data_IF_462205365265
#
_entry.id   IF_462205365265
#
_cell.length_a   1.000
_cell.length_b   1.000
_cell.length_c   1.000
_cell.angle_alpha   90.00
_cell.angle_beta   90.00
_cell.angle_gamma   90.00
#
_symmetry.space_group_name_H-M   'P 1'
#
loop_
_entity.id
_entity.type
_entity.pdbx_description
1 polymer ?
#
# COMPACT_ATOMS: atom_id res chain seq x y z
N UNK A 1 43.54 35.70 47.35
CA UNK A 1 42.56 34.90 46.66
C UNK A 1 41.03 34.86 46.60
N UNK A 2 40.33 35.36 45.71
CA UNK A 2 38.57 35.70 45.78
C UNK A 2 37.82 34.46 44.74
N UNK A 3 37.43 33.47 45.45
CA UNK A 3 36.70 32.39 45.03
C UNK A 3 35.35 33.43 44.82
N UNK A 4 35.63 33.59 43.13
CA UNK A 4 33.83 33.79 42.82
C UNK A 4 32.98 32.49 42.98
N UNK A 5 32.33 32.31 43.22
CA UNK A 5 30.86 31.46 43.99
C UNK A 5 30.32 31.52 42.49
N UNK A 6 30.37 30.96 41.83
CA UNK A 6 29.49 30.81 40.27
C UNK A 6 28.28 30.80 40.73
N UNK A 7 27.52 32.14 39.93
CA UNK A 7 25.59 31.72 40.45
C UNK A 7 25.31 30.65 39.76
N UNK A 8 24.72 29.80 39.82
CA UNK A 8 23.69 29.00 38.64
C UNK A 8 23.25 29.96 38.10
N UNK A 9 23.89 29.28 36.58
CA UNK A 9 22.89 29.76 35.54
C UNK A 9 20.83 28.81 35.77
N UNK A 10 20.02 30.08 36.11
CA UNK A 10 18.62 29.75 36.27
C UNK A 10 18.40 28.92 35.19
N UNK A 11 17.83 27.36 35.41
CA UNK A 11 17.20 26.31 34.97
C UNK A 11 16.35 27.13 33.84
N UNK A 12 17.02 27.66 32.19
CA UNK A 12 16.27 28.23 31.58
C UNK A 12 14.71 27.37 31.14
N UNK A 13 13.84 27.83 31.95
CA UNK A 13 12.66 27.32 31.34
C UNK A 13 11.99 27.57 30.23
N UNK A 14 12.57 26.64 29.52
CA UNK A 14 12.13 26.27 28.06
C UNK A 14 10.03 26.60 27.72
N UNK A 15 9.70 27.50 27.30
CA UNK A 15 8.17 27.57 27.24
C UNK A 15 7.93 26.49 26.89
N UNK A 16 6.57 26.19 27.34
CA UNK A 16 5.50 25.19 26.77
C UNK A 16 4.91 25.11 25.32
N UNK A 17 5.33 26.25 24.71
CA UNK A 17 5.09 26.15 23.17
C UNK A 17 6.07 25.90 22.37
N UNK A 18 7.64 25.87 23.10
CA UNK A 18 9.01 24.83 22.48
C UNK A 18 8.68 23.81 23.25
N UNK A 19 8.42 23.40 24.03
CA UNK A 19 8.15 21.62 24.66
C UNK A 19 7.31 21.24 23.79
N UNK A 20 6.05 21.72 23.27
CA UNK A 20 4.73 21.67 22.34
C UNK A 20 5.20 21.05 20.86
N UNK A 21 6.56 21.86 20.26
CA UNK A 21 7.20 21.95 19.57
C UNK A 21 8.13 20.94 19.21
N UNK A 22 9.01 21.15 20.02
CA UNK A 22 9.86 19.91 20.10
C UNK A 22 9.35 18.34 20.01
N UNK A 23 8.40 18.07 20.86
CA UNK A 23 7.57 16.85 20.91
C UNK A 23 7.17 16.62 19.27
N UNK A 24 6.41 17.44 18.66
CA UNK A 24 6.04 17.23 17.36
C UNK A 24 7.02 16.74 16.44
N UNK A 25 8.31 17.57 16.40
CA UNK A 25 9.72 17.00 16.12
C UNK A 25 9.96 15.86 15.62
N UNK A 26 9.82 15.77 17.24
CA UNK A 26 10.09 14.53 17.80
C UNK A 26 9.45 13.11 17.14
N UNK A 27 7.79 13.31 17.02
CA UNK A 27 7.10 12.60 16.34
C UNK A 27 6.94 12.17 15.11
N UNK A 28 7.34 13.41 14.17
CA UNK A 28 7.71 13.64 12.89
C UNK A 28 9.10 12.43 12.70
N UNK A 29 10.33 12.92 13.59
CA UNK A 29 10.97 12.06 13.17
C UNK A 29 11.10 10.59 13.12
N UNK A 30 10.42 10.10 14.48
CA UNK A 30 9.88 8.66 14.75
C UNK A 30 8.85 8.53 13.21
N UNK A 31 7.77 9.10 13.05
CA UNK A 31 7.03 8.62 11.89
C UNK A 31 7.95 8.28 10.28
N UNK A 32 8.91 9.50 10.16
CA UNK A 32 9.69 9.22 8.71
C UNK A 32 10.95 7.66 9.01
N UNK A 33 11.24 8.04 10.42
CA UNK A 33 11.80 6.40 10.46
C UNK A 33 11.67 5.13 10.28
N UNK A 34 10.00 5.23 10.60
CA UNK A 34 9.72 3.91 10.15
C UNK A 34 8.98 3.65 8.77
N UNK A 35 8.32 4.86 8.63
CA UNK A 35 8.42 4.87 6.65
C UNK A 35 9.76 4.64 6.31
N UNK A 36 10.80 4.47 6.58
CA UNK A 36 11.92 4.87 5.75
C UNK A 36 11.81 2.58 6.11
N UNK A 37 12.24 2.37 7.40
CA UNK A 37 11.96 1.06 7.34
C UNK A 37 11.35 0.32 6.35
N UNK A 38 9.86 0.49 6.04
CA UNK A 38 8.77 0.21 5.85
C UNK A 38 9.20 0.15 3.66
N UNK A 39 9.60 1.22 3.60
CA UNK A 39 9.96 1.19 2.56
C UNK A 39 11.38 0.72 2.06
N UNK A 40 12.11 0.37 2.61
CA UNK A 40 13.50 -0.44 2.80
C UNK A 40 13.12 -2.14 2.86
N UNK A 41 11.82 -2.32 3.18
CA UNK A 41 10.98 -3.53 3.02
C UNK A 41 10.12 -3.73 1.96
N UNK A 42 9.62 -3.05 1.65
CA UNK A 42 8.88 -3.06 0.41
C UNK A 42 9.36 -2.81 -1.27
N UNK A 43 11.09 -2.17 -1.28
CA UNK A 43 11.54 -2.27 -2.38
C UNK A 43 12.13 -3.74 -2.91
N UNK A 44 12.54 -4.54 -2.07
CA UNK A 44 12.34 -5.85 -2.09
C UNK A 44 11.48 -6.41 -2.92
N UNK A 45 10.28 -6.57 -2.03
CA UNK A 45 9.20 -7.10 -2.66
C UNK A 45 8.49 -6.65 -3.35
N UNK A 46 8.48 -5.21 -4.13
CA UNK A 46 8.13 -4.79 -5.30
C UNK A 46 9.02 -5.01 -6.41
N UNK A 47 10.66 -5.52 -5.84
CA UNK A 47 11.31 -5.92 -7.06
C UNK A 47 11.26 -7.53 -7.83
N UNK A 48 10.51 -8.34 -6.39
CA UNK A 48 10.31 -9.71 -6.45
C UNK A 48 9.12 -9.74 -7.31
N UNK A 49 7.83 -9.14 -7.33
CA UNK A 49 6.61 -8.82 -8.27
C UNK A 49 6.99 -8.70 -9.34
N UNK A 50 8.00 -7.90 -9.76
CA UNK A 50 8.22 -7.56 -10.97
C UNK A 50 9.11 -8.56 -11.59
N UNK A 51 9.71 -9.57 -11.23
CA UNK A 51 10.25 -10.06 -11.48
C UNK A 51 9.30 -11.55 -11.62
N UNK A 52 8.53 -11.77 -10.72
CA UNK A 52 7.34 -12.58 -10.95
C UNK A 52 6.16 -12.20 -12.42
N UNK A 53 5.69 -10.99 -12.33
CA UNK A 53 5.15 -10.52 -13.72
C UNK A 53 5.80 -10.41 -14.84
N UNK A 54 7.54 -10.70 -15.27
CA UNK A 54 8.46 -10.90 -16.17
C UNK A 54 8.18 -12.49 -16.44
N UNK A 55 8.46 -13.77 -15.41
CA UNK A 55 8.12 -14.90 -15.57
C UNK A 55 6.89 -15.38 -15.84
N UNK A 56 5.92 -14.47 -15.53
CA UNK A 56 4.77 -15.02 -15.84
C UNK A 56 4.50 -14.70 -17.43
N UNK A 57 4.39 -12.96 -18.12
CA UNK A 57 4.60 -12.52 -19.24
C UNK A 57 5.66 -13.63 -20.71
N UNK A 58 6.82 -14.15 -19.52
CA UNK A 58 7.46 -14.98 -20.36
C UNK A 58 6.62 -15.94 -20.63
N UNK A 59 6.41 -16.74 -19.57
CA UNK A 59 5.46 -18.03 -19.62
C UNK A 59 4.43 -18.11 -20.44
N UNK A 60 3.55 -16.88 -20.60
CA UNK A 60 2.33 -16.35 -21.22
C UNK A 60 2.68 -16.96 -22.97
N UNK A 61 4.11 -16.55 -23.26
CA UNK A 61 4.57 -15.97 -24.90
C UNK A 61 5.33 -17.32 -25.51
N UNK A 62 6.19 -17.81 -24.05
CA UNK A 62 6.38 -19.40 -24.45
C UNK A 62 4.52 -20.34 -25.39
N UNK A 63 4.04 -20.43 -23.89
CA UNK A 63 2.60 -20.84 -24.19
C UNK A 63 2.51 -20.98 -25.57
N UNK A 64 1.85 -19.15 -25.80
CA UNK A 64 1.51 -19.09 -27.32
C UNK A 64 2.46 -19.71 -28.20
N UNK A 65 3.40 -19.40 -28.21
CA UNK A 65 4.44 -19.93 -29.63
C UNK A 65 4.50 -21.41 -29.13
N UNK A 66 4.57 -21.91 -28.32
CA UNK A 66 4.52 -23.39 -28.44
C UNK A 66 2.71 -23.97 -28.91
N UNK A 67 1.76 -23.57 -28.67
CA UNK A 67 0.58 -23.82 -28.98
C UNK A 67 0.74 -23.49 -30.46
N UNK A 68 1.25 -22.38 -31.33
CA UNK A 68 1.45 -22.30 -32.72
C UNK A 68 2.69 -23.64 -33.20
N UNK A 69 3.60 -23.69 -32.71
CA UNK A 69 4.21 -25.24 -33.07
C UNK A 69 3.48 -26.33 -32.91
N UNK A 70 2.43 -26.44 -32.12
CA UNK A 70 1.83 -27.88 -31.74
C UNK A 70 0.87 -28.10 -33.51
N UNK A 71 -0.17 -26.65 -33.23
CA UNK A 71 -0.76 -26.43 -34.34
C UNK A 71 -0.35 -26.78 -36.31
N UNK A 72 1.15 -26.52 -35.92
CA UNK A 72 2.02 -26.62 -37.48
C UNK A 72 2.49 -28.21 -37.42
N UNK A 73 2.14 -29.17 -36.32
CA UNK A 73 2.82 -30.27 -36.17
C UNK A 73 4.43 -30.60 -35.74
N UNK A 74 4.87 -29.19 -35.33
CA UNK A 74 6.24 -29.49 -34.94
C UNK A 74 6.13 -29.93 -33.24
N UNK A 75 5.97 -30.54 -32.86
CA UNK A 75 5.64 -31.27 -31.25
C UNK A 75 7.29 -30.87 -30.62
N UNK A 76 8.29 -31.28 -31.89
CA UNK A 76 9.67 -31.05 -30.74
C UNK A 76 9.75 -29.65 -30.30
N UNK A 77 9.77 -28.69 -31.48
CA UNK A 77 10.00 -27.06 -31.80
C UNK A 77 9.16 -26.60 -30.23
N UNK A 78 7.53 -26.91 -29.67
CA UNK A 78 6.58 -27.11 -28.88
C UNK A 78 7.59 -27.62 -27.60
N UNK A 79 7.68 -28.58 -27.54
CA UNK A 79 8.71 -29.20 -26.14
C UNK A 79 9.47 -27.96 -25.62
N UNK A 80 10.50 -27.70 -26.62
CA UNK A 80 11.67 -26.66 -26.62
C UNK A 80 11.29 -25.55 -25.71
N UNK A 81 9.96 -24.81 -26.25
CA UNK A 81 9.53 -23.41 -25.99
C UNK A 81 8.87 -23.70 -24.61
N UNK A 82 8.13 -24.75 -24.57
CA UNK A 82 7.66 -24.93 -22.68
C UNK A 82 9.36 -25.04 -21.75
N UNK A 83 9.81 -26.13 -22.16
CA UNK A 83 11.23 -26.49 -21.30
C UNK A 83 11.91 -24.90 -20.72
N UNK A 84 12.04 -24.14 -21.61
CA UNK A 84 13.02 -23.10 -21.70
C UNK A 84 12.18 -21.99 -20.13
N UNK A 85 11.11 -22.28 -20.46
CA UNK A 85 10.25 -21.55 -18.75
C UNK A 85 10.29 -22.36 -17.92
N UNK A 86 10.04 -23.93 -17.85
CA UNK A 86 10.04 -24.56 -16.91
C UNK A 86 11.81 -24.78 -16.26
N UNK A 87 12.46 -24.26 -16.80
CA UNK A 87 13.88 -24.92 -16.23
C UNK A 87 14.20 -23.68 -15.17
N UNK A 88 13.38 -22.33 -15.32
CA UNK A 88 13.10 -21.28 -14.33
C UNK A 88 12.08 -20.84 -13.43
N UNK A 89 11.52 -22.73 -13.32
CA UNK A 89 10.24 -22.45 -12.67
C UNK A 89 10.59 -23.26 -11.45
N UNK A 90 9.97 -22.40 -9.96
CA UNK A 90 10.19 -23.34 -8.78
C UNK A 90 9.51 -24.35 -8.35
N UNK A 91 8.78 -24.80 -9.09
CA UNK A 91 7.85 -26.05 -8.78
C UNK A 91 8.00 -27.25 -10.05
N UNK A 92 8.94 -28.35 -9.58
CA UNK A 92 8.64 -29.31 -10.45
C UNK A 92 7.49 -29.93 -10.71
N UNK A 93 7.51 -31.40 -11.16
CA UNK A 93 6.35 -32.38 -11.59
C UNK A 93 6.99 -33.25 -10.82
N UNK A 94 6.38 -34.02 -10.26
CA UNK A 94 6.65 -35.09 -9.15
C UNK A 94 7.09 -36.25 -10.93
N UNK A 95 8.02 -37.19 -10.69
CA UNK A 95 8.51 -38.19 -11.50
C UNK A 95 7.48 -39.50 -11.56
N UNK A 96 6.25 -39.64 -10.47
CA UNK A 96 5.57 -40.44 -10.85
C UNK A 96 3.99 -39.99 -11.23
N UNK A 97 3.84 -38.83 -11.85
CA UNK A 97 2.81 -38.23 -12.08
C UNK A 97 2.66 -38.73 -13.21
N UNK A 98 1.01 -38.64 -13.34
CA UNK A 98 0.11 -40.01 -14.40
C UNK A 98 -1.03 -38.62 -14.99
N UNK A 99 -1.42 -38.71 -15.79
CA UNK A 99 -2.05 -37.76 -17.15
C UNK A 99 -3.56 -37.65 -15.88
N UNK A 100 -3.96 -38.60 -15.11
CA UNK A 100 -5.30 -38.69 -14.63
C UNK A 100 -4.96 -37.91 -12.81
N UNK A 101 -3.49 -38.07 -12.82
CA UNK A 101 -3.59 -37.32 -11.74
C UNK A 101 -2.95 -35.95 -11.80
N UNK A 102 -2.69 -35.74 -12.87
CA UNK A 102 -1.97 -33.81 -13.20
C UNK A 102 -2.66 -32.94 -13.11
N UNK A 103 -4.31 -32.95 -13.25
CA UNK A 103 -5.24 -31.92 -12.49
C UNK A 103 -5.64 -32.03 -11.15
N UNK A 104 -5.48 -32.44 -10.60
CA UNK A 104 -5.25 -33.07 -8.94
C UNK A 104 -3.71 -32.17 -8.54
N UNK A 105 -2.93 -32.34 -9.04
CA UNK A 105 -1.86 -31.36 -9.13
C UNK A 105 -1.42 -30.50 -9.27
N UNK A 106 -2.10 -30.25 -10.40
CA UNK A 106 -2.34 -28.46 -10.69
C UNK A 106 -3.28 -28.05 -9.43
N UNK A 107 -4.45 -28.23 -9.11
CA UNK A 107 -5.03 -28.22 -8.21
C UNK A 107 -5.08 -27.97 -6.90
N UNK A 108 -3.93 -28.61 -6.79
CA UNK A 108 -2.97 -28.70 -5.52
C UNK A 108 -2.20 -27.50 -5.11
N UNK A 109 -1.51 -27.25 -6.62
CA UNK A 109 -0.08 -26.00 -6.45
C UNK A 109 -1.76 -24.64 -6.50
N UNK A 110 -2.83 -24.79 -6.72
CA UNK A 110 -3.36 -23.27 -7.01
C UNK A 110 -4.41 -23.17 -5.82
N UNK A 111 -4.30 -24.10 -4.81
CA UNK A 111 -4.82 -23.74 -3.57
C UNK A 111 -3.54 -23.19 -2.26
N UNK A 112 -3.37 -22.06 -1.35
CA UNK A 112 -2.92 -21.75 -0.74
C UNK A 112 -3.41 -22.49 0.41
N UNK A 113 -2.48 -23.40 0.83
CA UNK A 113 -2.44 -24.53 1.92
C UNK A 113 -1.34 -23.82 2.88
N UNK A 114 -2.31 -23.59 4.01
CA UNK A 114 -2.02 -22.97 5.14
C UNK A 114 -0.88 -21.39 5.34
N UNK A 115 -1.10 -20.96 4.18
CA UNK A 115 -0.78 -19.39 3.84
C UNK A 115 0.72 -19.80 3.88
N UNK A 116 1.33 -21.19 2.92
CA UNK A 116 2.96 -21.20 3.03
C UNK A 116 3.03 -21.20 1.11
N UNK A 117 2.43 -21.69 0.32
CA UNK A 117 2.43 -21.79 -0.85
C UNK A 117 0.98 -21.98 -1.41
N UNK A 118 0.72 -21.05 -2.69
CA UNK A 118 -0.14 -21.10 -3.62
C UNK A 118 -0.93 -19.68 -3.79
N UNK A 119 -1.58 -19.63 -4.93
CA UNK A 119 -1.98 -18.34 -5.53
C UNK A 119 -3.28 -17.23 -4.45
N UNK A 120 -2.76 -16.32 -4.33
CA UNK A 120 -4.03 -15.22 -3.82
C UNK A 120 -4.96 -14.80 -4.30
N UNK A 121 -6.05 -14.78 -3.91
CA UNK A 121 -7.08 -13.70 -5.12
C UNK A 121 -6.48 -12.48 -4.51
N UNK A 122 -6.90 -11.74 -5.45
CA UNK A 122 -6.34 -9.78 -5.40
C UNK A 122 -6.75 -9.45 -3.74
N UNK A 123 -8.03 -10.00 -3.66
CA UNK A 123 -8.46 -9.18 -2.18
C UNK A 123 -7.75 -9.58 -1.03
N UNK A 124 -7.42 -11.22 -1.17
CA UNK A 124 -6.35 -11.79 -0.17
C UNK A 124 -5.16 -11.24 -0.34
N UNK A 125 -4.18 -11.19 -1.25
CA UNK A 125 -3.35 -10.60 -1.60
C UNK A 125 -3.13 -9.14 -1.06
N UNK A 126 -4.14 -8.02 -1.65
CA UNK A 126 -4.34 -6.76 -0.89
C UNK A 126 -5.15 -6.66 0.57
N UNK A 127 -5.29 -7.63 1.21
CA UNK A 127 -5.27 -7.69 2.71
C UNK A 127 -3.95 -7.96 3.41
N UNK A 128 -3.18 -8.73 2.66
CA UNK A 128 -2.04 -9.18 3.53
C UNK A 128 -0.83 -8.13 3.27
N UNK A 129 -1.05 -7.69 2.27
CA UNK A 129 -0.15 -6.22 1.87
C UNK A 129 -0.34 -5.06 2.89
N UNK A 130 -1.46 -4.70 2.94
CA UNK A 130 -2.39 -3.86 4.09
C UNK A 130 -1.68 -4.25 5.65
N UNK A 131 -1.71 -5.31 5.84
CA UNK A 131 -1.37 -6.02 7.22
C UNK A 131 0.39 -5.91 7.19
N UNK A 132 1.24 -6.43 6.81
CA UNK A 132 2.78 -6.01 6.51
C UNK A 132 2.98 -4.55 6.24
N UNK A 133 2.27 -3.72 5.91
CA UNK A 133 2.78 -2.36 5.86
C UNK A 133 1.99 -1.03 6.30
N UNK A 134 1.11 -1.99 8.00
CA UNK A 134 0.61 -0.76 8.29
C UNK A 134 1.18 0.82 8.65
N UNK A 135 1.45 1.64 8.61
CA UNK A 135 2.38 2.65 8.85
C UNK A 135 2.33 3.42 7.13
N UNK A 136 2.37 2.63 6.36
CA UNK A 136 1.98 3.01 4.98
C UNK A 136 0.82 3.36 4.25
N UNK A 137 -0.08 2.67 4.88
CA UNK A 137 -1.69 1.83 4.85
C UNK A 137 -2.16 3.41 5.81
N UNK A 138 -1.46 3.80 7.12
CA UNK A 138 -2.08 4.87 8.19
C UNK A 138 -1.66 6.25 7.04
N UNK A 139 -0.39 6.25 6.58
CA UNK A 139 -0.11 7.74 6.00
C UNK A 139 -0.63 8.24 4.82
N UNK A 140 -1.26 6.67 3.56
CA UNK A 140 -2.35 6.94 2.55
C UNK A 140 -3.66 7.19 2.87
N UNK A 141 -3.93 7.00 4.61
CA UNK A 141 -5.40 7.60 4.77
C UNK A 141 -5.06 8.71 5.07
N UNK A 142 -4.50 9.34 6.28
CA UNK A 142 -3.91 10.69 6.54
C UNK A 142 -3.44 11.03 5.01
N UNK A 143 -3.01 11.32 4.38
CA UNK A 143 -3.11 12.23 2.78
C UNK A 143 -4.53 11.95 2.30
N UNK A 144 -4.86 11.13 2.32
CA UNK A 144 -6.61 11.11 1.63
C UNK A 144 -7.80 11.69 2.64
N UNK A 145 -7.81 11.57 4.01
CA UNK A 145 -8.33 12.84 4.56
C UNK A 145 -7.72 14.01 4.70
N UNK A 146 -6.77 14.42 4.38
CA UNK A 146 -6.31 16.11 4.57
C UNK A 146 -6.75 16.02 3.02
N UNK A 147 -6.73 15.35 1.56
CA UNK A 147 -7.51 16.15 0.60
C UNK A 147 -9.04 16.35 0.57
N UNK A 148 -9.76 15.16 1.15
CA UNK A 148 -11.08 14.69 1.80
C UNK A 148 -11.25 16.11 2.14
N UNK A 149 -10.82 16.72 3.02
CA UNK A 149 -10.82 17.97 3.91
C UNK A 149 -10.32 19.03 2.89
N UNK A 150 -9.36 19.23 2.54
CA UNK A 150 -9.13 20.33 1.32
C UNK A 150 -10.01 20.61 0.92
N UNK A 151 -10.57 19.38 -0.14
CA UNK A 151 -11.60 19.56 -1.29
C UNK A 151 -13.06 20.24 -0.47
N UNK A 152 -13.53 19.58 0.42
CA UNK A 152 -14.79 20.29 1.23
C UNK A 152 -14.43 21.24 1.99
N UNK A 153 -13.65 21.95 2.50
CA UNK A 153 -13.31 23.38 2.81
C UNK A 153 -13.55 23.86 1.84
N UNK A 154 -12.90 24.25 0.48
CA UNK A 154 -13.01 24.75 -0.52
C UNK A 154 -13.96 24.79 -1.13
N UNK A 155 -14.96 23.53 -1.03
CA UNK A 155 -16.48 23.97 -1.68
C UNK A 155 -17.29 24.71 -0.57
N UNK A 156 -17.41 24.17 0.95
CA UNK A 156 -17.84 25.19 1.67
C UNK A 156 -17.65 26.85 1.46
N UNK A 157 -16.37 27.00 1.50
CA UNK A 157 -16.12 28.62 0.92
C UNK A 157 -16.93 29.08 -0.21
N UNK A 158 -16.42 28.43 -1.51
CA UNK A 158 -16.94 28.62 -2.54
C UNK A 158 -18.47 29.22 -2.51
N UNK A 159 -19.38 28.37 -1.60
CA UNK A 159 -20.75 28.26 -1.36
C UNK A 159 -20.85 29.47 -1.00
N UNK A 160 -20.11 29.64 0.58
CA UNK A 160 -20.21 30.61 1.42
C UNK A 160 -20.44 31.91 0.77
N UNK A 161 -19.36 32.37 -0.51
CA UNK A 161 -19.06 33.35 -1.43
C UNK A 161 -20.18 33.47 -2.14
N UNK A 162 -20.53 32.50 -2.75
CA UNK A 162 -22.07 32.41 -3.24
C UNK A 162 -23.45 32.82 -2.56
N UNK A 163 -23.52 32.66 -1.54
CA UNK A 163 -24.50 33.24 -0.51
C UNK A 163 -24.84 34.09 0.07
N UNK A 164 -23.43 34.46 -0.04
CA UNK A 164 -23.32 35.91 0.81
C UNK A 164 -23.55 36.74 -0.78
N UNK A 165 -23.21 36.49 -1.69
CA UNK A 165 -23.24 37.32 -3.35
C UNK A 165 -24.93 37.41 -3.21
N UNK A 166 -25.60 36.27 -3.40
CA UNK A 166 -27.00 36.53 -3.13
C UNK A 166 -28.12 36.43 -2.29
N UNK A 167 -27.52 37.01 -1.03
CA UNK A 167 -28.25 37.46 -0.08
C UNK A 167 -29.10 36.21 1.02
N UNK A 168 -28.42 34.94 1.21
CA UNK A 168 -29.06 33.80 1.41
C UNK A 168 -28.65 32.90 2.55
N UNK A 169 -29.36 33.37 3.56
CA UNK A 169 -28.93 32.82 4.97
C UNK A 169 -28.98 31.15 5.06
N UNK A 170 -29.67 30.42 3.73
CA UNK A 170 -29.73 28.85 3.86
C UNK A 170 -28.10 28.38 3.68
N UNK A 171 -27.26 28.73 2.38
CA UNK A 171 -26.49 28.50 2.48
C UNK A 171 -24.80 28.92 3.35
N UNK A 172 -24.73 29.58 4.48
CA UNK A 172 -24.10 29.61 5.29
C UNK A 172 -24.05 28.25 6.33
N UNK A 173 -25.14 28.16 6.60
CA UNK A 173 -26.13 26.66 7.75
C UNK A 173 -25.38 25.61 7.19
N UNK A 174 -25.84 25.26 5.43
CA UNK A 174 -25.23 24.33 4.49
C UNK A 174 -23.57 24.36 4.56
N UNK A 175 -22.65 25.13 4.54
CA UNK A 175 -21.47 25.37 3.90
C UNK A 175 -21.26 24.82 5.31
N UNK A 176 -21.47 25.27 7.10
CA UNK A 176 -20.74 24.83 7.99
C UNK A 176 -20.87 23.11 8.72
N UNK A 177 -22.29 22.72 8.04
CA UNK A 177 -22.51 21.62 8.42
C UNK A 177 -21.84 20.90 6.88
N UNK A 178 -21.53 20.94 5.85
CA UNK A 178 -20.56 20.50 4.99
C UNK A 178 -19.06 20.36 5.58
N UNK A 179 -18.38 21.23 6.47
CA UNK A 179 -17.34 21.67 7.20
C UNK A 179 -17.57 20.29 8.27
N UNK A 180 -18.41 20.20 8.90
CA UNK A 180 -18.49 19.49 10.16
C UNK A 180 -18.08 17.37 9.55
N UNK A 181 -18.85 17.39 8.32
CA UNK A 181 -18.94 15.89 7.78
C UNK A 181 -17.83 16.28 6.88
N UNK A 182 -16.90 16.77 6.11
CA UNK A 182 -15.55 16.59 6.29
C UNK A 182 -14.68 16.27 7.03
N UNK A 183 -14.97 17.15 8.22
CA UNK A 183 -14.06 16.59 9.61
C UNK A 183 -14.20 15.23 9.96
N UNK A 184 -15.39 14.78 10.36
CA UNK A 184 -15.91 13.04 10.77
C UNK A 184 -15.51 12.52 9.59
N UNK A 185 -15.75 12.56 7.91
CA UNK A 185 -15.36 11.58 6.87
C UNK A 185 -14.04 11.64 6.73
N UNK A 186 -12.73 12.33 7.35
CA UNK A 186 -11.52 12.68 7.02
C UNK A 186 -10.91 11.68 8.40
N UNK A 187 -12.08 12.26 9.49
CA UNK A 187 -11.87 10.80 10.48
C UNK A 187 -11.49 9.41 10.44
N UNK A 188 -12.75 8.73 10.01
CA UNK A 188 -13.12 7.43 9.23
C UNK A 188 -12.03 7.02 8.57
N UNK A 189 -12.15 7.79 7.68
CA UNK A 189 -10.67 7.51 6.46
C UNK A 189 -9.36 6.95 7.40
N UNK A 190 -9.08 8.20 8.56
CA UNK A 190 -7.78 7.70 8.84
C UNK A 190 -7.57 6.51 9.97
N UNK A 191 -8.98 6.08 10.45
CA UNK A 191 -9.22 5.31 11.48
C UNK A 191 -9.36 4.02 10.82
N UNK A 192 -9.77 4.08 9.44
CA UNK A 192 -10.26 2.51 8.56
C UNK A 192 -11.37 2.70 8.30
N UNK A 193 -12.44 2.92 9.31
CA UNK A 193 -14.17 2.78 9.48
C UNK A 193 -14.73 3.18 8.58
N UNK A 194 -14.24 3.87 7.30
CA UNK A 194 -14.62 4.49 6.21
C UNK A 194 -14.70 3.40 4.41
N UNK A 195 -14.42 2.27 5.06
CA UNK A 195 -14.51 1.17 4.02
C UNK A 195 -15.79 0.61 4.62
#
# INVERSE_FOLDING_TARGET
MNIQRYKPVAAATISPSDKGDFIKFADHQKAIDTLAIENDYLLPAAARELSNAWLLHKTTMAAQAALFCIKSGDVAEATKWLEGVTDEAQVELPDNTTVTSLQDWFNNNMVSQGGEYGYLTHSDALQKIREELPQTCSAIREFEARGAKTALTQFAKQWREESDRNGEFIGLSIAESAGRYAEEFAARLCTGEAE
#
